data_IF_608761416580
#
_entry.id   IF_608761416580
#
_cell.length_a   1.000
_cell.length_b   1.000
_cell.length_c   1.000
_cell.angle_alpha   90.00
_cell.angle_beta   90.00
_cell.angle_gamma   90.00
#
_symmetry.space_group_name_H-M   'P 1'
#
loop_
_entity.id
_entity.type
_entity.pdbx_description
1 polymer ?
#
# COMPACT_ATOMS: atom_id res chain seq x y z
N UNK A 1 -4.30 18.96 -23.88
CA UNK A 1 -3.15 19.46 -23.15
C UNK A 1 -4.14 18.42 -21.27
N UNK A 2 -2.79 17.41 -21.17
CA UNK A 2 -3.07 16.37 -19.74
C UNK A 2 -3.40 17.10 -18.85
N UNK A 3 -3.93 16.80 -18.00
CA UNK A 3 -4.12 17.54 -16.13
C UNK A 3 -3.97 16.23 -15.59
N UNK A 4 -2.35 15.17 -15.58
CA UNK A 4 -2.29 14.49 -14.52
C UNK A 4 -2.48 15.19 -13.03
N UNK A 5 -3.19 15.59 -12.47
CA UNK A 5 -3.12 16.31 -11.05
C UNK A 5 -2.94 14.82 -10.23
N UNK A 6 -1.37 15.41 -9.69
CA UNK A 6 -1.28 14.20 -8.60
C UNK A 6 -2.12 14.20 -8.06
N UNK A 7 -2.86 12.86 -7.22
CA UNK A 7 -3.16 12.29 -6.00
C UNK A 7 -2.75 12.98 -5.09
N UNK A 8 -2.75 14.45 -4.48
CA UNK A 8 -2.48 14.63 -3.26
C UNK A 8 -3.93 14.72 -2.28
N UNK A 9 -3.97 14.06 -1.65
CA UNK A 9 -5.50 14.59 -0.52
C UNK A 9 -5.05 15.38 0.68
N UNK A 10 -5.49 16.64 0.47
CA UNK A 10 -5.11 17.26 1.49
C UNK A 10 -5.45 17.14 3.07
N UNK A 11 -5.05 16.72 3.91
CA UNK A 11 -5.48 16.64 5.46
C UNK A 11 -5.60 18.18 6.57
N UNK A 12 -5.20 18.89 6.31
CA UNK A 12 -5.36 19.99 6.58
C UNK A 12 -3.72 21.48 6.47
N UNK A 13 -3.91 22.11 6.87
CA UNK A 13 -2.44 22.92 6.83
C UNK A 13 -1.23 22.12 6.97
N UNK A 14 -0.66 22.10 6.15
CA UNK A 14 0.93 21.36 5.85
C UNK A 14 0.83 19.86 6.65
N UNK A 15 -0.17 19.20 5.83
CA UNK A 15 -0.43 17.77 5.86
C UNK A 15 -1.04 17.46 4.58
N UNK A 16 0.13 17.34 3.80
CA UNK A 16 -0.28 16.20 2.64
C UNK A 16 -0.30 14.93 2.46
N UNK A 17 -1.10 14.39 2.64
CA UNK A 17 -0.57 12.80 2.59
C UNK A 17 -0.78 12.36 0.99
N UNK A 18 0.31 12.47 0.72
CA UNK A 18 0.93 11.07 -0.54
C UNK A 18 -0.43 10.33 -0.99
N UNK A 19 -1.23 10.32 -1.24
CA UNK A 19 -2.44 9.02 -1.25
C UNK A 19 -1.19 7.92 -2.28
N UNK A 20 -0.81 8.19 -3.31
CA UNK A 20 0.15 7.33 -3.79
C UNK A 20 0.77 6.17 -2.47
N UNK A 21 1.97 6.98 -1.60
CA UNK A 21 2.26 6.35 -0.79
C UNK A 21 1.73 5.07 0.50
N UNK A 22 0.41 6.15 0.77
CA UNK A 22 -0.60 4.86 1.56
C UNK A 22 -1.26 3.83 0.53
N UNK A 23 -1.63 4.05 -0.11
CA UNK A 23 -1.98 2.50 -0.96
C UNK A 23 -0.41 1.84 -1.50
N UNK A 24 0.60 2.21 -1.63
CA UNK A 24 1.53 1.62 -1.12
C UNK A 24 2.12 0.48 0.10
N UNK A 25 1.74 1.74 0.96
CA UNK A 25 1.40 1.07 2.53
C UNK A 25 1.23 -0.20 2.41
N UNK A 26 -0.39 -0.07 2.29
CA UNK A 26 -1.03 -1.18 2.48
C UNK A 26 -0.74 -2.37 1.50
N UNK A 27 -0.62 -1.56 0.18
CA UNK A 27 -0.22 -3.09 -0.95
C UNK A 27 1.48 -3.92 -0.04
N UNK A 28 1.89 -3.38 0.44
CA UNK A 28 3.50 -4.27 1.13
C UNK A 28 3.00 -4.59 2.00
N UNK A 29 1.84 -4.35 2.87
CA UNK A 29 1.80 -5.02 4.33
C UNK A 29 0.72 -6.04 3.76
N UNK A 30 -0.23 -6.03 2.42
CA UNK A 30 -0.94 -7.14 2.05
C UNK A 30 -0.29 -7.90 1.68
N UNK A 31 0.81 -8.02 0.98
CA UNK A 31 2.17 -8.71 0.24
C UNK A 31 2.88 -9.71 1.36
N UNK A 32 2.49 -8.68 2.76
CA UNK A 32 3.91 -9.21 3.70
C UNK A 32 2.81 -10.71 4.64
N UNK A 33 1.32 -10.24 4.94
CA UNK A 33 0.73 -10.97 5.36
C UNK A 33 0.49 -12.39 4.50
N UNK A 34 0.25 -11.82 3.12
CA UNK A 34 -0.43 -12.77 2.21
C UNK A 34 1.04 -14.08 2.14
N UNK A 35 2.25 -13.88 1.94
CA UNK A 35 3.42 -14.31 1.90
C UNK A 35 3.78 -15.32 3.64
N UNK A 36 3.45 -14.67 3.72
CA UNK A 36 3.66 -14.83 5.63
C UNK A 36 2.78 -16.23 5.83
N UNK A 37 1.13 -16.05 5.33
CA UNK A 37 0.26 -17.22 5.17
C UNK A 37 0.80 -18.38 4.04
N UNK A 38 1.32 -17.87 2.90
CA UNK A 38 1.07 -19.03 2.17
C UNK A 38 2.56 -19.76 2.90
N UNK A 39 3.74 -18.98 3.06
CA UNK A 39 4.64 -19.71 3.79
C UNK A 39 4.42 -21.05 4.69
N UNK A 40 3.65 -20.48 5.40
CA UNK A 40 3.09 -21.16 6.74
C UNK A 40 1.89 -22.08 5.99
N UNK A 41 1.49 -22.61 5.12
CA UNK A 41 0.82 -23.20 4.53
C UNK A 41 1.37 -24.28 3.49
N UNK A 42 2.52 -23.93 3.13
CA UNK A 42 3.50 -24.71 2.22
C UNK A 42 4.18 -25.55 3.28
N UNK A 43 5.08 -25.18 4.59
CA UNK A 43 5.35 -25.76 5.45
C UNK A 43 4.49 -26.78 6.13
N UNK A 44 2.98 -26.54 5.53
CA UNK A 44 1.79 -27.42 6.88
C UNK A 44 1.61 -28.78 5.23
N UNK A 45 2.17 -28.74 4.61
CA UNK A 45 1.39 -29.62 3.58
C UNK A 45 3.00 -30.48 2.57
N UNK A 46 4.10 -29.83 3.04
CA UNK A 46 5.40 -30.25 3.32
C UNK A 46 5.69 -31.39 4.15
#
# INVERSE_FOLDING_TARGET
>A
MSSTEPYTHSLGPGRTVDTGDQLSSVVILGIAIAGGLAAVLLNAIL
#
